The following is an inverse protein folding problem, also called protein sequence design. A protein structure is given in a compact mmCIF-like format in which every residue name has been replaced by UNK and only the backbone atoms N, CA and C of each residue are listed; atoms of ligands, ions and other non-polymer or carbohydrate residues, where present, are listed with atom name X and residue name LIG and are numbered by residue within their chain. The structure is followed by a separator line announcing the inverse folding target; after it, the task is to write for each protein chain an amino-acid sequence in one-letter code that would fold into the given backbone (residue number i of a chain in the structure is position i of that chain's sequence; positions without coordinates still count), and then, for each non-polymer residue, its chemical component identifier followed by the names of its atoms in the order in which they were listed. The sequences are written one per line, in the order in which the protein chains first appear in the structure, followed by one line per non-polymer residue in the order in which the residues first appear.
data_IF_460779976514
#
_entry.id   IF_460779976514
#
_cell.length_a   1.000
_cell.length_b   1.000
_cell.length_c   1.000
_cell.angle_alpha   90.00
_cell.angle_beta   90.00
_cell.angle_gamma   90.00
#
_symmetry.space_group_name_H-M   'P 1'
#
loop_
_entity.id
_entity.type
_entity.pdbx_description
1 polymer ?
#
# COMPACT_ATOMS: atom_id res chain seq x y z
N UNK A 1 -32.40 -9.66 25.31
CA UNK A 1 -31.80 -9.08 23.54
C UNK A 1 -29.92 -8.03 24.48
N UNK A 2 -29.29 -9.43 23.98
CA UNK A 2 -28.13 -8.54 24.52
C UNK A 2 -27.50 -7.69 23.29
N UNK A 3 -27.35 -6.18 22.88
CA UNK A 3 -26.99 -5.98 21.64
C UNK A 3 -25.39 -6.18 22.18
N UNK A 4 -25.04 -6.98 21.06
CA UNK A 4 -23.75 -7.19 20.70
C UNK A 4 -23.27 -5.79 20.31
N UNK A 5 -22.68 -4.79 20.75
CA UNK A 5 -21.97 -3.57 20.42
C UNK A 5 -21.18 -3.92 19.25
N UNK A 6 -20.90 -3.52 17.75
CA UNK A 6 -19.76 -3.80 16.89
C UNK A 6 -19.35 -2.69 17.16
N UNK A 7 -18.03 -3.36 16.57
CA UNK A 7 -16.83 -2.60 16.85
C UNK A 7 -16.71 -1.35 16.09
N UNK A 8 -16.88 -0.13 16.05
CA UNK A 8 -17.45 1.15 15.68
C UNK A 8 -15.83 1.04 14.92
N UNK A 9 -15.42 1.18 13.87
CA UNK A 9 -14.16 1.16 13.06
C UNK A 9 -14.26 3.26 13.22
N UNK A 10 -13.23 3.39 14.33
CA UNK A 10 -12.82 4.93 14.51
C UNK A 10 -11.97 5.47 13.53
N UNK A 11 -11.30 4.19 12.82
CA UNK A 11 -10.13 5.08 11.36
C UNK A 11 -10.39 5.11 10.31
N UNK A 12 -9.87 6.30 10.02
CA UNK A 12 -9.99 6.58 8.58
C UNK A 12 -9.20 6.31 7.60
N UNK A 13 -9.61 5.59 6.70
CA UNK A 13 -9.50 4.57 5.15
C UNK A 13 -8.80 5.53 4.73
N UNK A 14 -7.20 5.13 3.96
CA UNK A 14 -6.46 6.01 3.09
C UNK A 14 -5.81 5.56 2.04
N UNK A 15 -5.60 5.78 0.73
CA UNK A 15 -4.42 5.18 -0.18
C UNK A 15 -3.21 5.66 0.57
N UNK A 16 -2.45 5.17 -0.21
CA UNK A 16 -1.12 4.94 0.05
C UNK A 16 -0.59 5.45 -1.67
N UNK A 17 -0.09 6.14 -2.08
CA UNK A 17 0.03 7.07 -3.09
C UNK A 17 1.20 7.28 -3.08
N UNK A 18 2.31 7.12 -4.19
CA UNK A 18 3.34 7.87 -4.89
C UNK A 18 3.28 9.24 -5.26
N UNK A 19 3.95 9.51 -4.59
CA UNK A 19 3.98 11.19 -4.85
C UNK A 19 4.47 11.56 -6.34
N UNK A 20 5.17 10.78 -7.31
CA UNK A 20 5.78 11.15 -8.45
C UNK A 20 4.89 10.78 -9.17
N UNK A 21 3.82 10.88 -10.02
CA UNK A 21 3.02 10.56 -10.80
C UNK A 21 3.53 9.47 -11.91
N UNK A 22 4.67 9.36 -12.42
CA UNK A 22 5.47 8.81 -13.55
C UNK A 22 4.47 8.66 -14.97
N UNK A 23 4.16 7.58 -15.24
CA UNK A 23 3.21 7.27 -16.42
C UNK A 23 2.20 7.44 -16.26
N UNK A 24 1.14 7.67 -14.88
CA UNK A 24 -0.11 7.56 -14.68
C UNK A 24 -0.52 8.62 -13.85
N UNK A 25 -1.29 9.72 -14.52
CA UNK A 25 -1.66 10.67 -13.78
C UNK A 25 -2.98 10.82 -12.54
N UNK A 26 -3.30 9.96 -13.03
CA UNK A 26 -4.40 9.34 -12.11
C UNK A 26 -3.55 8.55 -10.60
N UNK A 27 -2.14 8.40 -10.81
CA UNK A 27 -1.46 8.00 -9.51
C UNK A 27 -1.41 6.64 -9.12
N UNK A 28 -0.53 6.03 -8.76
CA UNK A 28 -0.18 4.55 -8.38
C UNK A 28 -0.41 4.30 -7.00
N UNK A 29 -0.91 3.51 -6.56
CA UNK A 29 -1.50 3.02 -5.19
C UNK A 29 -1.07 2.07 -4.64
N UNK A 30 -0.54 1.73 -3.83
CA UNK A 30 -0.07 0.47 -2.96
C UNK A 30 -1.76 -0.61 -3.51
N UNK A 31 -1.55 -1.65 -3.72
CA UNK A 31 -2.98 -2.53 -4.02
C UNK A 31 -2.51 -3.78 -3.61
N UNK A 32 -3.57 -4.58 -4.04
CA UNK A 32 -3.74 -5.81 -3.47
C UNK A 32 -3.45 -6.54 -4.83
N UNK A 33 -3.10 -7.34 -5.17
CA UNK A 33 -3.20 -8.16 -6.60
C UNK A 33 -4.20 -8.67 -6.65
N UNK A 34 -5.14 -8.25 -7.82
CA UNK A 34 -6.19 -8.90 -8.31
C UNK A 34 -7.34 -7.77 -8.41
N UNK A 35 -8.62 -8.11 -7.90
CA UNK A 35 -9.33 -6.61 -8.39
C UNK A 35 -10.68 -6.59 -7.04
N UNK A 36 -10.43 -5.69 -6.60
CA UNK A 36 -11.34 -5.18 -6.10
C UNK A 36 -11.53 -6.07 -4.78
N UNK A 37 -13.27 -6.39 -4.05
CA UNK A 37 -13.02 -7.45 -3.38
C UNK A 37 -12.82 -8.44 -3.80
N UNK A 38 -12.30 -9.03 -4.83
CA UNK A 38 -11.97 -10.17 -5.48
C UNK A 38 -9.94 -10.38 -5.30
N UNK A 39 -9.55 -9.15 -4.86
CA UNK A 39 -8.29 -9.16 -4.61
C UNK A 39 -7.84 -10.65 -4.10
N UNK A 40 -6.83 -11.27 -4.54
CA UNK A 40 -5.44 -11.94 -4.34
C UNK A 40 -4.49 -12.02 -2.71
N UNK A 41 -5.26 -12.55 -2.13
CA UNK A 41 -4.08 -11.81 -0.84
C UNK A 41 -3.14 -12.59 -0.76
N UNK A 42 -3.11 -13.86 -1.14
CA UNK A 42 -1.65 -14.47 -1.82
C UNK A 42 -0.60 -14.27 -2.50
N UNK A 43 -1.46 -13.51 -3.46
CA UNK A 43 -0.23 -12.89 -4.71
C UNK A 43 0.66 -11.78 -4.13
N UNK A 44 0.14 -11.65 -2.99
CA UNK A 44 0.71 -9.92 -2.43
C UNK A 44 0.30 -8.61 -2.99
N UNK A 45 1.42 -7.79 -2.57
CA UNK A 45 1.29 -5.98 -3.33
C UNK A 45 1.89 -5.76 -4.35
N UNK A 46 1.25 -4.97 -5.03
CA UNK A 46 1.56 -4.67 -6.20
C UNK A 46 1.53 -2.64 -6.18
N UNK A 47 1.48 -1.96 -7.29
CA UNK A 47 1.31 -0.48 -7.57
C UNK A 47 0.11 -0.86 -8.37
N UNK A 48 -0.96 0.16 -8.55
CA UNK A 48 -1.81 0.43 -9.31
C UNK A 48 -2.57 1.48 -8.95
N UNK A 49 -2.87 1.67 -10.77
CA UNK A 49 -3.98 3.10 -10.65
C UNK A 49 -4.70 3.22 -9.47
N UNK A 50 -4.59 4.63 -8.87
CA UNK A 50 -5.02 4.65 -7.79
C UNK A 50 -7.03 5.00 -8.08
N UNK A 51 -7.68 4.02 -7.10
CA UNK A 51 -9.16 3.96 -7.66
C UNK A 51 -9.63 5.72 -7.05
N UNK A 52 -8.89 6.05 -6.52
CA UNK A 52 -9.63 7.68 -5.79
C UNK A 52 -9.97 8.75 -6.99
N UNK A 53 -10.12 8.70 -8.19
CA UNK A 53 -10.08 9.05 -9.44
C UNK A 53 -11.32 9.32 -9.58
N UNK A 54 -12.46 7.87 -9.21
CA UNK A 54 -13.56 7.13 -9.01
C UNK A 54 -14.53 8.04 -8.31
N UNK A 55 -13.71 9.15 -6.85
CA UNK A 55 -14.64 9.47 -6.18
C UNK A 55 -14.85 8.81 -4.66
N UNK A 56 -14.05 7.87 -4.77
CA UNK A 56 -14.15 6.35 -3.31
C UNK A 56 -12.48 5.70 -4.05
N UNK A 57 -12.39 5.08 -2.93
CA UNK A 57 -11.53 4.40 -1.83
C UNK A 57 -12.02 2.67 -2.99
N UNK A 58 -11.28 2.48 -3.45
CA UNK A 58 -10.98 0.85 -3.44
C UNK A 58 -10.49 0.13 -2.35
N UNK A 59 -11.55 -1.15 -1.85
CA UNK A 59 -11.31 -1.77 -0.64
C UNK A 59 -9.48 -2.08 -0.57
N UNK A 60 -8.99 -2.85 -2.28
CA UNK A 60 -7.65 -3.64 -2.02
C UNK A 60 -6.77 -2.27 -1.95
N UNK A 61 -7.21 -1.05 -1.90
CA UNK A 61 -6.41 0.10 -2.05
C UNK A 61 -6.31 0.49 -0.23
N UNK A 62 -7.51 0.36 0.47
CA UNK A 62 -8.12 0.89 1.74
C UNK A 62 -6.71 0.63 2.91
N UNK A 63 -6.26 1.56 3.32
CA UNK A 63 -5.52 1.10 4.66
C UNK A 63 -6.39 1.93 5.74
N UNK A 64 -5.75 1.03 6.92
CA UNK A 64 -6.36 1.88 7.96
C UNK A 64 -4.90 2.89 8.57
N UNK A 65 -5.47 3.98 8.94
CA UNK A 65 -4.41 5.33 8.93
C UNK A 65 -3.87 5.32 10.35
N UNK A 66 -4.81 4.71 11.46
CA UNK A 66 -4.27 4.81 13.01
C UNK A 66 -3.09 3.79 12.68
N UNK A 67 -3.35 2.93 12.34
CA UNK A 67 -2.57 1.74 12.52
C UNK A 67 -1.24 1.81 12.02
N UNK A 68 -1.10 2.72 10.65
CA UNK A 68 0.02 2.86 9.78
C UNK A 68 1.22 3.75 11.16
N UNK A 69 0.21 4.67 11.76
CA UNK A 69 1.25 5.33 12.73
C UNK A 69 1.59 4.61 13.70
N UNK A 70 1.46 3.51 13.86
CA UNK A 70 1.59 2.28 14.91
C UNK A 70 2.32 1.48 13.67
N UNK A 71 3.65 1.76 12.97
CA UNK A 71 4.09 0.66 12.02
C UNK A 71 3.60 -0.28 11.12
N UNK A 72 1.48 -0.32 11.17
CA UNK A 72 1.07 -1.50 10.45
C UNK A 72 0.54 -1.21 9.58
N UNK A 73 0.61 -1.56 8.36
CA UNK A 73 -0.24 -1.70 7.11
C UNK A 73 -0.75 -2.37 6.95
N UNK A 74 -2.18 -1.96 7.90
CA UNK A 74 -3.27 -3.24 7.41
C UNK A 74 -4.35 -2.74 6.62
N UNK A 75 -4.81 -3.79 6.07
CA UNK A 75 -6.35 -3.66 4.73
C UNK A 75 -7.75 -4.02 5.57
N UNK A 76 -8.40 -3.16 6.24
CA UNK A 76 -9.48 -3.62 6.91
C UNK A 76 -10.38 -4.62 6.08
N UNK A 77 -10.91 -4.71 4.78
CA UNK A 77 -11.43 -5.23 4.00
C UNK A 77 -11.29 -6.71 4.17
N UNK A 78 -9.98 -7.08 3.82
CA UNK A 78 -9.24 -8.50 3.86
C UNK A 78 -8.70 -9.08 5.48
N UNK A 79 -8.52 -8.19 6.18
CA UNK A 79 -8.28 -8.33 7.95
C UNK A 79 -6.66 -9.44 7.37
N UNK A 80 -5.79 -8.73 7.05
CA UNK A 80 -4.48 -8.52 6.83
C UNK A 80 -4.12 -7.37 7.07
N UNK A 81 -2.04 -7.27 6.90
CA UNK A 81 -0.93 -6.78 7.06
C UNK A 81 0.06 -6.68 6.37
N UNK A 82 0.35 -5.52 5.43
CA UNK A 82 1.71 -5.94 4.62
C UNK A 82 2.92 -6.23 5.30
N UNK A 83 3.27 -7.19 4.79
CA UNK A 83 4.79 -8.15 5.34
C UNK A 83 5.83 -8.21 4.33
N UNK A 84 6.68 -7.40 5.09
CA UNK A 84 8.37 -7.93 3.65
C UNK A 84 8.32 -9.80 3.64
N UNK A 85 8.39 -9.53 2.41
CA UNK A 85 8.96 -11.05 2.13
C UNK A 85 10.69 -11.32 2.39
N UNK A 86 11.39 -10.47 2.86
CA UNK A 86 12.43 -10.91 3.42
C UNK A 86 13.45 -9.38 3.49
N UNK A 87 14.31 -9.28 4.33
CA UNK A 87 15.29 -7.87 4.62
C UNK A 87 16.30 -7.87 4.00
N UNK A 88 16.47 -8.07 2.62
CA UNK A 88 17.27 -8.00 1.71
C UNK A 88 16.93 -7.04 0.65
N UNK A 89 17.60 -5.83 -0.33
CA UNK A 89 17.11 -5.36 -1.67
C UNK A 89 16.55 -6.59 -2.85
N UNK A 90 15.30 -5.84 -2.91
CA UNK A 90 14.63 -6.83 -3.89
C UNK A 90 13.26 -7.78 -3.39
N UNK A 91 13.20 -7.74 -2.23
CA UNK A 91 12.19 -8.18 -1.16
C UNK A 91 10.78 -7.94 -1.18
N UNK A 92 10.00 -8.70 -1.26
CA UNK A 92 8.62 -8.34 -1.73
C UNK A 92 8.23 -8.04 -1.04
N UNK A 93 6.55 -7.21 -1.00
CA UNK A 93 5.75 -7.64 0.12
C UNK A 93 4.63 -7.87 -0.32
N UNK A 94 3.74 -8.93 1.16
CA UNK A 94 3.34 -10.14 1.12
C UNK A 94 2.31 -9.47 1.98
N UNK A 95 1.04 -10.45 2.18
CA UNK A 95 0.23 -9.85 3.07
C UNK A 95 -0.07 -11.52 4.01
N UNK A 96 -0.27 -11.35 5.15
CA UNK A 96 -0.54 -12.07 6.30
C UNK A 96 -1.28 -11.66 7.25
N UNK A 97 -2.22 -12.68 8.28
CA UNK A 97 -2.88 -11.98 9.10
C UNK A 97 -2.19 -11.08 10.25
N UNK A 98 -2.08 -10.14 11.24
CA UNK A 98 -1.97 -8.98 11.69
C UNK A 98 -1.05 -9.70 12.41
N UNK A 99 0.28 -9.55 12.57
CA UNK A 99 0.71 -10.24 14.02
C UNK A 99 2.27 -9.17 14.85
N UNK A 100 2.96 -9.67 15.68
CA UNK A 100 4.24 -8.36 16.11
C UNK A 100 5.77 -8.76 15.35
N UNK A 101 5.24 -9.21 14.41
CA UNK A 101 6.71 -9.77 14.10
C UNK A 101 6.97 -8.90 12.87
N UNK A 102 8.87 -8.73 13.40
CA UNK A 102 9.55 -7.60 12.91
C UNK A 102 9.58 -7.54 11.08
N UNK A 103 8.90 -8.28 10.44
CA UNK A 103 8.53 -8.54 8.70
C UNK A 103 7.14 -7.72 8.82
N UNK A 104 6.55 -7.36 9.59
CA UNK A 104 5.41 -6.45 9.47
C UNK A 104 5.38 -5.18 9.84
N UNK A 105 6.50 -4.74 10.42
CA UNK A 105 6.80 -3.36 11.26
C UNK A 105 7.39 -2.20 10.38
N UNK A 106 6.85 -1.40 9.66
CA UNK A 106 7.55 -0.17 8.60
C UNK A 106 7.08 1.17 9.82
N UNK A 107 7.57 1.79 9.46
CA UNK A 107 7.57 3.41 9.37
C UNK A 107 7.40 4.34 8.41
N UNK A 108 6.33 4.82 8.52
CA UNK A 108 6.28 6.03 7.53
C UNK A 108 7.21 7.12 7.86
N UNK A 109 8.27 8.04 7.35
CA UNK A 109 9.01 8.29 7.94
C UNK A 109 7.80 10.29 7.42
N UNK A 110 8.63 11.13 8.00
CA UNK A 110 7.49 12.54 7.53
C UNK A 110 8.49 13.41 6.00
N UNK A 111 9.33 12.25 5.95
CA UNK A 111 9.63 12.77 4.53
C UNK A 111 9.19 12.17 2.94
N UNK A 112 7.99 10.93 3.69
CA UNK A 112 7.38 10.14 2.79
C UNK A 112 8.01 8.39 2.29
N UNK A 113 9.39 8.47 3.44
CA UNK A 113 9.73 7.44 2.71
C UNK A 113 8.88 6.18 3.73
N UNK A 114 8.66 5.29 3.38
CA UNK A 114 8.01 3.54 4.16
C UNK A 114 9.33 3.09 4.21
N UNK A 115 10.06 2.51 5.64
CA UNK A 115 10.86 1.82 6.09
C UNK A 115 10.38 0.56 6.88
N UNK A 116 11.18 -0.31 6.30
CA UNK A 116 11.30 -1.79 6.93
C UNK A 116 11.96 -1.26 8.45
N UNK A 117 11.47 -1.30 9.59
CA UNK A 117 12.05 -1.29 11.11
C UNK A 117 13.11 -1.91 11.24
N UNK A 118 13.14 -3.65 11.03
CA UNK A 118 14.44 -4.09 11.36
C UNK A 118 15.30 -4.13 10.51
N UNK A 119 15.72 -3.11 8.99
CA UNK A 119 16.24 -2.63 8.16
C UNK A 119 15.66 -1.41 7.91
N UNK A 120 16.37 -0.65 8.41
CA UNK A 120 15.71 1.05 7.86
C UNK A 120 16.81 1.84 7.35
N UNK A 121 17.66 0.58 6.26
CA UNK A 121 18.12 1.17 5.11
C UNK A 121 17.39 0.96 3.81
N UNK A 122 16.58 -0.04 4.07
CA UNK A 122 15.25 -0.19 3.17
C UNK A 122 13.84 0.55 3.20
N UNK A 123 13.98 0.92 2.22
CA UNK A 123 12.34 1.22 1.61
C UNK A 123 11.34 0.67 0.37
N UNK A 124 10.33 0.87 0.91
CA UNK A 124 9.17 0.62 0.06
C UNK A 124 9.35 1.44 -1.70
N UNK A 125 9.37 0.36 -2.65
CA UNK A 125 9.83 1.36 -3.87
C UNK A 125 8.83 0.80 -5.16
N UNK A 126 8.34 1.49 -5.66
CA UNK A 126 7.82 1.29 -7.26
C UNK A 126 8.95 0.91 -8.35
N UNK A 127 8.48 0.10 -8.84
CA UNK A 127 9.48 -0.42 -10.02
C UNK A 127 9.92 0.91 -11.12
N UNK A 128 11.10 0.71 -11.35
CA UNK A 128 11.19 2.29 -12.37
C UNK A 128 11.13 1.83 -14.01
N UNK A 129 10.74 0.43 -13.97
CA UNK A 129 10.59 0.32 -15.46
C UNK A 129 8.95 0.56 -15.95
N UNK A 130 8.45 0.26 -17.07
CA UNK A 130 8.24 0.67 -18.06
C UNK A 130 6.66 -0.11 -17.13
N UNK A 131 5.46 0.92 -16.67
CA UNK A 131 4.31 -0.23 -16.36
C UNK A 131 3.39 -1.07 -17.42
N UNK A 132 3.04 -2.07 -16.68
CA UNK A 132 2.15 -2.78 -17.86
C UNK A 132 0.55 -2.24 -17.49
N UNK A 133 -0.45 -2.59 -18.72
CA UNK A 133 -1.65 -2.25 -18.33
C UNK A 133 -2.18 -3.32 -17.51
N UNK A 134 -3.38 -3.17 -17.36
CA UNK A 134 -4.50 -3.88 -16.09
C UNK A 134 -5.47 -4.11 -16.81
N UNK A 135 -6.43 -4.73 -16.21
CA UNK A 135 -7.87 -4.99 -16.59
C UNK A 135 -8.80 -4.72 -16.91
N UNK A 136 -8.80 -3.41 -16.15
CA UNK A 136 -9.82 -2.44 -16.13
C UNK A 136 -9.43 -0.77 -16.44
N UNK A 137 -10.74 0.05 -16.39
CA UNK A 137 -10.61 1.58 -16.43
C UNK A 137 -10.33 2.01 -17.53
N UNK A 138 -10.51 3.15 -18.21
CA UNK A 138 -10.56 4.00 -19.91
C UNK A 138 -9.89 5.27 -19.28
N UNK A 139 -8.88 5.51 -19.71
CA UNK A 139 -7.92 4.37 -20.21
C UNK A 139 -7.18 3.15 -19.15
N UNK A 140 -6.68 2.36 -19.85
CA UNK A 140 -6.55 1.19 -18.92
C UNK A 140 -5.73 1.37 -17.99
N UNK A 141 -6.07 0.60 -16.48
CA UNK A 141 -5.41 0.64 -15.46
C UNK A 141 -4.26 0.48 -15.45
N UNK A 142 -3.05 0.77 -15.05
CA UNK A 142 -1.46 0.89 -14.87
C UNK A 142 -0.85 0.20 -14.04
N UNK A 143 -0.14 -1.02 -13.92
CA UNK A 143 0.49 -1.64 -12.56
C UNK A 143 2.64 -1.25 -12.78
N UNK A 144 2.86 -1.88 -11.90
CA UNK A 144 4.16 -1.81 -11.49
C UNK A 144 3.99 -2.88 -10.67
N UNK A 145 5.12 -3.34 -10.50
CA UNK A 145 5.45 -4.55 -9.21
C UNK A 145 6.39 -3.17 -7.86
N UNK A 146 6.18 -3.75 -6.65
CA UNK A 146 6.95 -3.33 -5.58
C UNK A 146 7.71 -4.10 -4.96
N UNK A 147 8.91 -3.66 -4.26
CA UNK A 147 9.70 -4.25 -3.97
C UNK A 147 10.41 -3.51 -2.75
N UNK A 148 11.54 -3.97 -1.65
CA UNK A 148 11.97 -3.12 -0.78
C UNK A 148 13.20 -2.55 -1.49
N UNK A 149 14.29 -1.02 -1.73
CA UNK A 149 15.21 -1.44 -2.14
C UNK A 149 15.79 -0.27 -1.11
N UNK A 150 17.31 -0.47 -1.19
CA UNK A 150 18.12 0.58 -0.71
C UNK A 150 17.77 2.46 -0.53
N UNK A 151 17.28 3.17 0.34
CA UNK A 151 16.47 4.26 0.65
C UNK A 151 17.58 5.07 -0.24
N UNK A 152 19.07 5.42 0.37
CA UNK A 152 19.71 6.08 -0.24
C UNK A 152 20.00 5.99 -1.84
N UNK A 153 20.79 4.57 -2.14
CA UNK A 153 20.68 4.28 -3.58
C UNK A 153 19.31 4.47 -4.26
N UNK A 154 18.46 4.96 -4.35
CA UNK A 154 16.90 4.85 -5.09
C UNK A 154 16.72 5.96 -5.25
N UNK A 155 16.47 6.80 -6.32
CA UNK A 155 15.77 8.13 -6.87
C UNK A 155 14.64 8.10 -6.17
N UNK A 156 14.59 9.59 -5.47
CA UNK A 156 13.13 9.82 -4.35
C UNK A 156 11.68 9.60 -5.09
N UNK A 157 11.53 9.79 -6.63
CA UNK A 157 10.56 9.33 -7.33
C UNK A 157 9.79 8.05 -7.19
N UNK A 158 10.58 7.29 -6.81
CA UNK A 158 10.34 5.94 -6.62
C UNK A 158 9.96 5.59 -5.41
N UNK A 159 10.36 5.99 -4.50
CA UNK A 159 10.58 6.14 -2.99
C UNK A 159 9.67 6.52 -1.75
N UNK A 160 9.06 7.75 -2.69
CA UNK A 160 8.18 9.31 -1.72
C UNK A 160 7.14 8.46 -1.91
N UNK A 161 5.70 8.52 -1.00
CA UNK A 161 4.90 8.37 -0.81
C UNK A 161 3.90 9.45 0.00
N UNK A 162 3.06 9.34 0.08
CA UNK A 162 1.81 10.06 0.60
C UNK A 162 0.33 9.39 1.13
N UNK A 163 -0.16 9.63 2.42
CA UNK A 163 -1.32 9.41 2.49
C UNK A 163 -2.46 9.98 2.20
N UNK A 164 -3.78 9.92 1.33
CA UNK A 164 -4.29 10.51 0.65
C UNK A 164 -5.84 9.51 1.47
N UNK A 165 -6.46 10.79 1.80
CA UNK A 165 -7.82 10.36 1.94
C UNK A 165 -8.51 11.10 1.32
N UNK A 166 -10.29 10.24 1.32
CA UNK A 166 -10.99 10.68 0.63
C UNK A 166 -12.06 11.78 1.36
N UNK A 167 -12.34 12.77 1.05
CA UNK A 167 -13.72 13.42 1.87
C UNK A 167 -14.92 12.20 2.26
N UNK A 168 -15.32 12.10 3.69
CA UNK A 168 -15.96 11.59 4.29
C UNK A 168 -17.61 11.99 3.77
N UNK A 169 -18.40 11.14 2.93
CA UNK A 169 -19.96 11.89 2.77
C UNK A 169 -20.75 12.21 3.94
#
# INVERSE_FOLDING_TARGET
LTMVAQPVWSGNLVEIQLVDKLDEQRGFCIDIRGHKERAKVNRGLQAHTCYSYQGQLGVDQAFDEQLISRGKFYLPAFGVCMKAGGSVVGSRLNLEACNDTDEQRFVFTTNGQIKLISNNELCLAIDASASKQGGGGTPLHLLRSLSLTNCEKSEPRYTTWWMVALPSN
#
